data_IF_186502766196
#
_entry.id   IF_186502766196
#
_cell.length_a   1.000
_cell.length_b   1.000
_cell.length_c   1.000
_cell.angle_alpha   90.00
_cell.angle_beta   90.00
_cell.angle_gamma   90.00
#
_symmetry.space_group_name_H-M   'P 1'
#
loop_
_entity.id
_entity.type
_entity.pdbx_description
1 polymer ?
#
# COMPACT_ATOMS: atom_id res chain seq x y z
N UNK A 1 -14.54 -0.29 -9.22
CA UNK A 1 -13.71 0.99 -10.26
C UNK A 1 -12.20 0.48 -10.58
N UNK A 2 -11.49 0.40 -11.19
CA UNK A 2 -9.87 0.81 -11.00
C UNK A 2 -9.76 2.04 -11.48
N UNK A 3 -8.21 2.65 -10.58
CA UNK A 3 -8.06 4.39 -11.08
C UNK A 3 -7.63 3.95 -12.90
N UNK A 4 -7.94 4.47 -13.72
CA UNK A 4 -7.34 5.18 -15.03
C UNK A 4 -7.99 6.74 -14.86
N UNK A 5 -7.80 7.80 -16.31
CA UNK A 5 -7.23 8.81 -16.39
C UNK A 5 -9.33 9.48 -15.94
N UNK A 6 -9.80 8.79 -16.58
CA UNK A 6 -11.17 9.16 -16.35
C UNK A 6 -11.60 9.50 -15.15
N UNK A 7 -12.00 8.42 -13.93
CA UNK A 7 -11.72 8.05 -12.49
C UNK A 7 -11.03 8.81 -12.07
N UNK A 8 -9.91 9.45 -12.00
CA UNK A 8 -9.32 10.55 -11.80
C UNK A 8 -9.90 12.21 -11.79
N UNK A 9 -10.01 11.88 -13.30
CA UNK A 9 -10.79 13.81 -13.77
C UNK A 9 -12.20 13.61 -12.83
N UNK A 10 -12.88 12.56 -12.49
CA UNK A 10 -14.06 12.83 -11.75
C UNK A 10 -13.71 12.85 -10.37
N UNK A 11 -13.12 11.81 -9.69
CA UNK A 11 -12.34 11.83 -8.37
C UNK A 11 -11.78 13.63 -7.72
N UNK A 12 -10.98 14.14 -8.72
CA UNK A 12 -10.60 15.60 -8.88
C UNK A 12 -11.63 16.73 -9.07
N UNK A 13 -12.96 16.49 -9.49
CA UNK A 13 -13.81 17.14 -10.12
C UNK A 13 -14.36 17.13 -8.46
N UNK A 14 -14.74 15.84 -7.84
CA UNK A 14 -15.71 15.79 -6.72
C UNK A 14 -15.03 16.44 -5.58
N UNK A 15 -13.69 15.78 -5.42
CA UNK A 15 -12.63 16.43 -4.29
C UNK A 15 -12.85 18.05 -4.18
N UNK A 16 -12.77 18.77 -5.01
CA UNK A 16 -12.62 19.97 -5.19
C UNK A 16 -13.94 20.96 -4.86
N UNK A 17 -15.07 19.79 -5.20
CA UNK A 17 -16.00 20.51 -4.58
C UNK A 17 -16.55 20.34 -3.18
N UNK A 18 -16.43 19.06 -2.98
CA UNK A 18 -16.45 19.10 -1.40
C UNK A 18 -15.09 19.20 -0.49
N UNK A 19 -14.14 19.83 -1.25
CA UNK A 19 -12.79 20.41 -0.25
C UNK A 19 -12.50 20.99 -1.32
N UNK A 20 -12.34 22.64 -1.41
CA UNK A 20 -11.69 23.51 -2.12
C UNK A 20 -10.13 23.49 -1.94
N UNK A 21 -9.63 23.24 -0.46
CA UNK A 21 -8.44 23.36 -0.10
C UNK A 21 -7.54 22.37 -1.41
N UNK A 22 -8.20 21.19 -1.66
CA UNK A 22 -7.20 20.67 -2.65
C UNK A 22 -6.47 21.33 -4.09
N UNK A 23 -7.26 22.31 -3.96
CA UNK A 23 -6.72 23.45 -5.20
C UNK A 23 -5.06 23.99 -4.75
N UNK A 24 -4.85 23.90 -3.61
CA UNK A 24 -3.38 23.95 -3.14
C UNK A 24 -2.48 22.81 -3.51
N UNK A 25 -3.17 21.89 -3.36
CA UNK A 25 -2.10 20.81 -3.21
C UNK A 25 -2.37 19.75 -4.53
N UNK A 26 -3.01 20.30 -5.52
CA UNK A 26 -3.02 19.48 -7.02
C UNK A 26 -1.68 19.79 -7.44
N UNK A 27 -1.30 18.84 -8.33
CA UNK A 27 -0.03 18.94 -9.25
C UNK A 27 -0.16 19.39 -10.22
N UNK A 28 0.77 20.59 -11.00
CA UNK A 28 0.60 21.38 -11.80
C UNK A 28 0.64 20.28 -13.23
N UNK A 29 1.77 19.34 -13.04
CA UNK A 29 2.07 18.57 -13.52
C UNK A 29 1.03 16.82 -13.77
N UNK A 30 1.12 15.95 -14.77
CA UNK A 30 0.66 15.01 -14.59
C UNK A 30 1.09 13.72 -13.38
N UNK A 31 0.09 13.55 -12.90
CA UNK A 31 0.27 12.61 -11.66
C UNK A 31 0.81 10.89 -12.11
N UNK A 32 2.09 10.86 -11.46
CA UNK A 32 2.46 9.40 -11.44
C UNK A 32 1.65 8.85 -10.16
N UNK A 33 0.81 7.96 -10.85
CA UNK A 33 0.07 7.39 -10.06
C UNK A 33 1.08 6.76 -9.41
N UNK A 34 0.66 5.81 -7.79
CA UNK A 34 1.30 5.66 -6.69
C UNK A 34 1.09 3.90 -7.03
N UNK A 35 1.75 2.99 -8.58
CA UNK A 35 1.63 1.65 -8.88
C UNK A 35 2.65 0.79 -7.99
N UNK A 36 2.17 0.23 -7.62
CA UNK A 36 2.74 -1.55 -7.02
C UNK A 36 2.42 -2.84 -8.05
N UNK A 37 3.63 -3.31 -7.78
CA UNK A 37 3.02 -4.92 -8.85
C UNK A 37 1.87 -5.36 -8.34
N UNK A 38 0.92 -6.33 -9.09
CA UNK A 38 0.07 -7.39 -7.72
C UNK A 38 1.17 -8.37 -7.46
N UNK A 39 0.12 -9.66 -6.50
CA UNK A 39 0.72 -10.44 -5.82
C UNK A 39 1.70 -10.43 -4.72
N UNK A 40 2.59 -11.39 -4.55
CA UNK A 40 3.76 -11.16 -3.75
C UNK A 40 4.68 -10.54 -4.15
N UNK A 41 4.92 -9.57 -5.19
CA UNK A 41 5.50 -8.64 -5.28
C UNK A 41 5.21 -7.10 -4.61
N UNK A 42 4.11 -7.16 -4.88
CA UNK A 42 3.85 -5.72 -4.57
C UNK A 42 3.00 -6.05 -3.07
N UNK A 43 3.30 -7.18 -2.33
CA UNK A 43 3.59 -7.53 -0.75
C UNK A 43 4.70 -7.28 -0.12
N UNK A 44 5.80 -8.09 -1.07
CA UNK A 44 7.23 -7.71 -1.07
C UNK A 44 7.40 -6.10 -0.68
N UNK A 45 7.00 -5.33 -1.42
CA UNK A 45 7.17 -3.95 -1.55
C UNK A 45 6.77 -3.37 -0.03
N UNK A 46 5.55 -3.21 0.10
CA UNK A 46 4.75 -2.87 1.28
C UNK A 46 5.68 -3.40 2.32
N UNK A 47 6.14 -4.93 2.55
CA UNK A 47 6.56 -4.87 4.16
C UNK A 47 7.89 -4.48 4.17
N UNK A 48 8.55 -4.25 3.05
CA UNK A 48 10.26 -3.68 2.37
C UNK A 48 9.94 -2.27 3.37
N UNK A 49 8.91 -1.32 2.87
CA UNK A 49 8.87 -0.21 3.00
C UNK A 49 7.65 0.26 4.78
N UNK A 50 7.58 -0.75 5.21
CA UNK A 50 7.32 -0.95 6.71
C UNK A 50 8.17 0.00 7.79
N UNK A 51 7.74 1.15 8.42
CA UNK A 51 8.76 1.81 9.58
C UNK A 51 10.58 1.93 8.94
N UNK A 52 10.51 2.10 7.54
CA UNK A 52 11.80 2.67 7.39
C UNK A 52 11.56 3.76 5.98
N UNK A 53 12.61 4.45 6.09
CA UNK A 53 12.55 5.74 5.37
C UNK A 53 12.21 5.33 3.55
N UNK A 54 11.57 6.41 2.84
CA UNK A 54 11.33 5.93 1.29
C UNK A 54 13.11 5.90 0.75
N UNK A 55 14.09 6.48 0.98
CA UNK A 55 15.27 6.22 0.41
C UNK A 55 15.64 4.50 1.07
N UNK A 56 15.65 4.18 2.42
CA UNK A 56 15.84 2.81 3.12
C UNK A 56 15.48 2.14 2.42
N UNK A 57 14.05 2.14 1.99
CA UNK A 57 13.29 1.03 1.33
C UNK A 57 13.63 0.77 -0.03
N UNK A 58 13.92 1.94 -0.88
CA UNK A 58 14.22 1.53 -2.39
C UNK A 58 15.49 1.52 -2.52
N UNK A 59 16.69 1.27 -1.38
CA UNK A 59 17.66 0.69 -1.29
C UNK A 59 17.70 -0.92 -1.20
N UNK A 60 16.96 -0.84 0.16
CA UNK A 60 16.54 -3.05 -0.05
C UNK A 60 15.79 -3.12 -0.77
N UNK A 61 14.97 -2.84 -1.30
CA UNK A 61 14.00 -3.04 -2.50
C UNK A 61 15.07 -3.93 -3.73
N UNK A 62 16.01 -2.71 -4.05
CA UNK A 62 16.74 -2.34 -5.27
C UNK A 62 17.65 -3.92 -4.95
N UNK A 63 18.15 -4.41 -3.83
CA UNK A 63 18.78 -5.63 -3.31
C UNK A 63 18.49 -7.13 -3.25
N UNK A 64 17.03 -6.90 -2.58
CA UNK A 64 16.52 -7.84 -2.42
C UNK A 64 15.94 -8.35 -3.94
N UNK A 65 15.40 -7.66 -4.76
CA UNK A 65 15.33 -7.70 -6.46
C UNK A 65 16.19 -8.08 -7.21
N UNK A 66 17.55 -7.71 -7.10
CA UNK A 66 19.24 -8.30 -7.62
C UNK A 66 19.11 -9.49 -6.80
N UNK A 67 18.42 -10.21 -6.25
CA UNK A 67 18.78 -11.87 -5.57
C UNK A 67 17.89 -12.57 -6.58
N UNK A 68 16.54 -12.10 -6.90
CA UNK A 68 15.83 -13.21 -8.01
C UNK A 68 16.07 -12.49 -9.22
N UNK A 69 15.97 -13.84 -10.21
CA UNK A 69 15.63 -13.40 -11.54
C UNK A 69 13.90 -12.89 -11.66
N UNK A 70 13.17 -12.99 -11.14
CA UNK A 70 11.52 -12.81 -11.21
C UNK A 70 11.28 -12.61 -9.51
N UNK A 71 10.25 -11.50 -9.23
CA UNK A 71 9.95 -11.71 -8.01
C UNK A 71 8.45 -11.91 -7.85
N UNK A 72 8.83 -13.52 -7.19
CA UNK A 72 7.55 -14.27 -6.78
C UNK A 72 7.95 -15.12 -5.75
N UNK A 73 6.77 -15.83 -5.02
CA UNK A 73 6.93 -16.45 -3.49
C UNK A 73 8.09 -17.75 -4.06
N UNK A 74 7.94 -18.38 -5.08
CA UNK A 74 8.90 -19.62 -5.18
C UNK A 74 10.39 -19.02 -4.95
N UNK A 75 10.50 -18.28 -5.94
CA UNK A 75 11.90 -17.90 -5.82
C UNK A 75 12.88 -17.28 -4.30
N UNK A 76 11.37 -16.39 -3.95
CA UNK A 76 11.65 -15.66 -2.90
C UNK A 76 12.29 -17.00 -1.43
N UNK A 77 11.44 -18.20 -1.37
CA UNK A 77 11.98 -19.04 -0.93
C UNK A 77 13.13 -19.76 -0.76
N UNK A 78 13.67 -19.78 -1.66
CA UNK A 78 14.72 -20.68 -2.28
C UNK A 78 16.10 -19.83 -1.85
N UNK A 79 16.05 -18.00 -1.48
CA UNK A 79 16.48 -17.26 -0.54
C UNK A 79 17.28 -18.04 0.49
N UNK A 80 18.20 -18.11 0.66
CA UNK A 80 18.79 -17.63 2.48
C UNK A 80 18.44 -16.75 3.01
N UNK A 81 18.21 -17.09 4.75
CA UNK A 81 17.79 -16.12 5.24
C UNK A 81 19.40 -15.09 5.47
N UNK A 82 20.56 -15.73 5.10
CA UNK A 82 21.76 -14.49 5.13
C UNK A 82 21.84 -13.59 4.34
N UNK A 83 21.34 -13.70 2.68
CA UNK A 83 21.57 -13.22 1.84
C UNK A 83 20.35 -12.42 2.01
N UNK A 84 19.05 -12.74 2.43
CA UNK A 84 17.86 -11.63 2.69
C UNK A 84 18.01 -10.31 3.84
N UNK A 85 19.39 -10.72 4.80
CA UNK A 85 19.49 -10.15 5.76
C UNK A 85 20.81 -8.85 5.00
N UNK A 86 21.72 -9.73 4.23
CA UNK A 86 22.07 -8.56 3.62
C UNK A 86 22.15 -7.70 2.56
N UNK A 87 20.17 -8.15 2.07
CA UNK A 87 19.95 -6.71 1.26
C UNK A 87 19.80 -5.55 2.44
N UNK A 88 19.10 -6.41 3.46
CA UNK A 88 18.54 -5.36 4.29
C UNK A 88 17.71 -5.84 5.10
N UNK A 89 16.65 -6.53 4.95
CA UNK A 89 15.45 -6.88 5.47
C UNK A 89 15.90 -7.60 6.92
N UNK A 90 15.10 -6.96 7.98
CA UNK A 90 15.32 -7.62 9.32
C UNK A 90 14.44 -8.92 9.35
N UNK A 91 15.14 -9.39 10.60
CA UNK A 91 14.35 -10.89 10.93
C UNK A 91 12.87 -10.48 10.54
N UNK A 92 12.27 -10.57 11.28
CA UNK A 92 10.19 -9.82 11.80
C UNK A 92 9.93 -10.17 10.07
N UNK A 93 10.60 -9.05 9.49
CA UNK A 93 10.53 -9.09 8.00
C UNK A 93 10.50 -10.16 7.22
N UNK A 94 11.47 -10.94 7.09
CA UNK A 94 12.08 -11.75 6.64
C UNK A 94 10.78 -13.25 6.92
N UNK A 95 10.74 -13.36 8.45
CA UNK A 95 9.53 -14.23 8.58
C UNK A 95 8.12 -13.99 8.18
N UNK A 96 7.40 -12.71 7.72
CA UNK A 96 6.81 -12.33 7.35
C UNK A 96 6.52 -12.92 6.09
N UNK A 97 7.19 -12.26 4.95
CA UNK A 97 7.26 -12.76 3.84
C UNK A 97 7.75 -13.81 3.45
N UNK A 98 8.12 -15.10 4.31
CA UNK A 98 8.29 -16.33 4.30
C UNK A 98 7.01 -17.02 4.65
N UNK A 99 6.23 -16.81 5.67
CA UNK A 99 4.79 -16.99 5.82
C UNK A 99 3.91 -16.68 4.94
N UNK A 100 3.90 -15.41 4.43
CA UNK A 100 3.13 -15.01 3.20
C UNK A 100 3.30 -15.87 1.46
N UNK A 101 4.92 -16.31 1.55
CA UNK A 101 5.12 -16.63 0.34
C UNK A 101 4.67 -18.49 0.47
N UNK A 102 4.37 -18.94 1.42
CA UNK A 102 4.21 -20.12 1.88
C UNK A 102 2.83 -20.14 2.08
N UNK A 103 2.03 -19.24 2.14
CA UNK A 103 0.83 -19.60 2.27
C UNK A 103 -0.07 -19.24 0.85
N UNK A 104 0.82 -18.67 -0.24
CA UNK A 104 0.84 -18.18 -1.59
C UNK A 104 0.63 -19.80 -1.96
N UNK A 105 2.06 -20.50 -1.78
CA UNK A 105 2.56 -21.86 -2.28
C UNK A 105 1.35 -22.89 -2.22
N UNK A 106 0.84 -22.92 -1.11
CA UNK A 106 -0.24 -23.55 -0.20
C UNK A 106 -1.41 -23.58 -0.62
N UNK A 107 -1.91 -22.37 -1.09
CA UNK A 107 -3.36 -22.38 -1.80
C UNK A 107 -3.49 -21.14 -0.80
N UNK A 108 -3.32 -21.06 0.62
CA UNK A 108 -3.91 -20.54 1.44
C UNK A 108 -4.20 -18.93 1.12
N UNK A 109 -3.33 -18.28 0.10
CA UNK A 109 -3.78 -17.25 0.00
C UNK A 109 -3.54 -16.89 -1.40
N UNK A 110 -4.65 -16.57 -1.81
CA UNK A 110 -4.62 -16.54 -3.31
C UNK A 110 -5.03 -14.91 -3.99
N UNK A 111 -4.12 -14.79 -4.69
CA UNK A 111 -4.46 -13.10 -4.98
C UNK A 111 -5.33 -13.01 -5.92
N UNK A 112 -5.79 -13.63 -6.77
CA UNK A 112 -6.85 -13.66 -7.61
C UNK A 112 -8.36 -13.40 -7.02
N UNK A 113 -8.38 -14.36 -5.88
CA UNK A 113 -9.57 -14.34 -5.35
C UNK A 113 -9.68 -12.70 -4.49
N UNK A 114 -8.72 -11.94 -4.04
CA UNK A 114 -8.63 -10.81 -3.74
C UNK A 114 -9.49 -9.88 -4.18
N UNK A 115 -8.89 -10.12 -5.80
CA UNK A 115 -9.25 -8.72 -6.77
C UNK A 115 -10.75 -8.93 -6.83
N UNK A 116 -11.59 -9.69 -6.32
CA UNK A 116 -12.96 -10.23 -6.72
C UNK A 116 -13.66 -9.84 -5.53
N UNK A 117 -12.61 -9.73 -4.32
CA UNK A 117 -13.32 -9.23 -2.80
C UNK A 117 -13.96 -7.90 -2.66
N UNK A 118 -14.99 -7.23 -2.34
CA UNK A 118 -14.95 -6.04 -1.47
C UNK A 118 -13.79 -5.62 -0.91
N UNK A 119 -13.79 -3.97 -0.71
CA UNK A 119 -12.53 -3.52 0.08
C UNK A 119 -12.55 -4.18 1.31
N UNK A 120 -13.27 -3.95 1.94
CA UNK A 120 -13.07 -4.52 3.36
C UNK A 120 -13.29 -5.64 3.75
N UNK A 121 -13.66 -6.88 2.53
CA UNK A 121 -13.80 -7.71 2.65
C UNK A 121 -11.89 -8.86 2.38
N UNK A 122 -11.57 -8.06 1.42
CA UNK A 122 -10.00 -7.79 1.02
C UNK A 122 -9.29 -7.35 1.97
N UNK A 123 -9.34 -6.87 2.91
CA UNK A 123 -8.29 -5.73 3.81
C UNK A 123 -8.82 -7.09 4.99
N UNK A 124 -9.38 -7.29 5.27
CA UNK A 124 -9.91 -8.41 6.25
C UNK A 124 -9.03 -10.14 5.96
N UNK A 125 -9.39 -10.80 4.63
CA UNK A 125 -8.63 -11.64 4.04
C UNK A 125 -7.21 -11.27 4.19
N UNK A 126 -6.62 -10.27 3.87
CA UNK A 126 -4.96 -9.96 3.94
C UNK A 126 -4.82 -9.87 5.20
N UNK A 127 -5.69 -9.41 6.43
CA UNK A 127 -5.15 -9.04 7.49
C UNK A 127 -4.96 -10.63 8.68
N UNK A 128 -5.67 -11.50 7.26
CA UNK A 128 -4.85 -13.10 8.33
C UNK A 128 -3.58 -13.21 8.81
N UNK A 129 -2.98 -12.72 7.27
CA UNK A 129 -1.53 -12.85 7.47
C UNK A 129 -0.71 -12.39 7.61
N UNK A 130 0.36 -13.01 8.46
CA UNK A 130 1.20 -12.42 9.82
C UNK A 130 2.46 -11.42 8.67
N UNK A 131 2.10 -10.08 9.11
CA UNK A 131 2.74 -9.51 8.63
C UNK A 131 2.55 -8.04 7.52
N UNK A 132 1.17 -8.40 7.32
CA UNK A 132 -0.02 -8.23 6.47
C UNK A 132 -1.24 -7.45 7.56
N UNK A 133 -0.60 -5.92 8.56
CA UNK A 133 -1.59 -4.95 8.88
C UNK A 133 -2.70 -4.30 8.09
N UNK A 134 -3.14 -3.56 9.01
CA UNK A 134 -4.37 -2.65 7.82
C UNK A 134 -3.83 -1.64 7.34
N UNK A 135 -2.28 -0.79 7.29
CA UNK A 135 -1.81 -0.20 6.18
C UNK A 135 -1.48 -0.80 5.16
N UNK A 136 -0.71 -2.05 5.30
CA UNK A 136 -0.21 -2.56 4.44
C UNK A 136 -1.37 -3.31 3.59
N UNK A 137 -2.33 -3.66 4.09
CA UNK A 137 -3.95 -4.26 2.98
C UNK A 137 -3.86 -3.21 2.47
N UNK A 138 -4.56 -1.33 3.20
CA UNK A 138 -5.08 -0.70 2.49
C UNK A 138 -4.04 0.27 1.15
N UNK A 139 -2.71 -0.28 1.24
CA UNK A 139 -1.65 -0.06 0.48
C UNK A 139 -1.79 -0.79 -0.91
N UNK A 140 -2.01 -1.77 -0.64
CA UNK A 140 -1.95 -2.99 -1.91
C UNK A 140 -3.30 -3.21 -2.62
N UNK A 141 -4.77 -3.12 -1.62
CA UNK A 141 -5.61 -2.31 -2.56
C UNK A 141 -5.29 -1.24 -3.24
N UNK A 142 -5.03 -0.55 -3.09
CA UNK A 142 -5.14 1.13 -3.61
C UNK A 142 -3.88 1.05 -4.21
N UNK A 143 -2.50 0.56 -4.66
CA UNK A 143 -1.18 1.01 -5.23
C UNK A 143 -1.62 -0.34 -6.00
N UNK A 144 -1.79 -1.81 -5.72
CA UNK A 144 -1.01 -3.28 -6.34
C UNK A 144 -2.74 -3.34 -7.41
N UNK A 145 -3.85 -2.83 -6.73
CA UNK A 145 -5.42 -3.11 -7.34
C UNK A 145 -6.37 -2.04 -8.01
N UNK A 146 -5.66 -0.98 -8.31
CA UNK A 146 -5.74 0.32 -8.73
C UNK A 146 -7.61 0.94 -7.51
N UNK A 147 -7.84 0.64 -6.53
CA UNK A 147 -8.98 0.74 -5.89
C UNK A 147 -8.95 1.79 -5.38
N UNK A 148 -9.75 3.28 -6.08
CA UNK A 148 -10.26 4.36 -5.51
C UNK A 148 -10.53 4.75 -4.29
N UNK A 149 -10.98 3.88 -3.51
CA UNK A 149 -11.91 4.31 -2.40
C UNK A 149 -11.55 3.70 -1.22
N UNK A 150 -10.23 3.56 -1.50
CA UNK A 150 -9.38 2.96 -0.32
C UNK A 150 -8.46 3.70 0.49
N UNK A 151 -8.71 4.07 2.22
CA UNK A 151 -8.23 5.28 2.59
C UNK A 151 -7.38 4.77 3.84
N UNK A 152 -6.25 4.58 3.51
CA UNK A 152 -5.61 4.38 4.83
C UNK A 152 -5.78 5.34 5.75
N UNK A 153 -6.21 5.37 7.07
CA UNK A 153 -6.50 6.44 8.18
C UNK A 153 -5.04 6.30 8.72
N UNK A 154 -4.56 5.12 9.01
CA UNK A 154 -3.25 5.20 9.78
C UNK A 154 -1.80 5.30 9.03
N UNK A 155 -1.79 6.00 7.52
CA UNK A 155 -0.73 6.44 7.29
C UNK A 155 -0.30 7.44 7.88
N UNK A 156 1.29 7.51 8.14
CA UNK A 156 1.44 8.95 8.89
C UNK A 156 1.71 9.97 7.68
N UNK A 157 2.08 9.83 6.93
CA UNK A 157 2.20 10.64 5.40
C UNK A 157 0.86 10.98 5.21
N UNK A 158 0.09 10.66 5.37
CA UNK A 158 -1.42 10.82 4.46
C UNK A 158 -1.76 12.18 6.05
N UNK A 159 -1.96 11.64 7.10
CA UNK A 159 -2.42 12.17 8.28
C UNK A 159 -1.25 13.58 8.30
N UNK A 160 -0.46 13.78 8.17
CA UNK A 160 0.61 14.95 7.52
C UNK A 160 0.22 15.41 6.65
N UNK A 161 -0.15 14.98 5.63
CA UNK A 161 -0.91 15.65 3.87
C UNK A 161 -2.09 16.58 4.72
N UNK A 162 -3.19 15.81 5.61
CA UNK A 162 -4.58 16.31 5.73
C UNK A 162 -4.39 17.58 6.84
N UNK A 163 -3.15 17.17 7.50
CA UNK A 163 -3.10 18.29 8.55
C UNK A 163 -2.47 20.00 7.40
N UNK A 164 -2.01 19.37 6.80
CA UNK A 164 -1.75 20.77 6.29
C UNK A 164 -2.95 21.06 4.83
N UNK A 165 -3.88 20.28 4.32
CA UNK A 165 -4.38 20.39 3.85
C UNK A 165 -5.97 21.56 4.25
N UNK A 166 -6.20 20.73 5.26
CA UNK A 166 -7.32 21.45 6.50
C UNK A 166 -6.34 22.33 7.47
N UNK A 167 -5.14 22.74 7.77
CA UNK A 167 -4.56 24.13 8.66
C UNK A 167 -4.76 23.19 9.75
N UNK A 168 -5.03 22.17 10.39
CA UNK A 168 -4.69 21.75 11.25
C UNK A 168 -3.30 22.20 12.36
N UNK A 169 -3.91 21.93 13.45
CA UNK A 169 -2.42 22.60 14.79
C UNK A 169 -1.96 21.14 14.79
N UNK A 170 -2.60 19.94 15.08
CA UNK A 170 -1.89 18.98 14.90
C UNK A 170 -2.13 18.00 14.03
N UNK A 171 -1.44 16.69 13.91
CA UNK A 171 -2.02 15.68 13.20
C UNK A 171 -3.14 14.94 13.60
N UNK A 172 -4.20 14.52 12.55
CA UNK A 172 -5.75 13.77 12.96
C UNK A 172 -5.29 12.49 13.51
N UNK A 173 -6.02 12.32 14.70
CA UNK A 173 -6.12 11.15 14.78
C UNK A 173 -7.32 10.28 13.59
N UNK A 174 -7.08 9.03 14.04
CA UNK A 174 -7.44 7.83 13.33
C UNK A 174 -9.22 8.21 12.96
N UNK A 175 -9.14 8.56 14.15
CA UNK A 175 -10.77 8.54 14.17
C UNK A 175 -11.56 9.75 13.18
N UNK A 176 -10.49 10.97 13.62
CA UNK A 176 -10.57 12.42 12.75
C UNK A 176 -10.21 11.96 11.10
N UNK A 177 -9.12 11.06 10.87
CA UNK A 177 -9.20 10.54 9.58
C UNK A 177 -10.14 10.02 8.71
N UNK A 178 -10.66 9.14 9.46
CA UNK A 178 -11.77 8.19 9.23
C UNK A 178 -13.10 9.44 8.91
N UNK A 179 -13.41 10.25 9.65
CA UNK A 179 -14.46 11.37 9.71
C UNK A 179 -14.45 11.99 8.75
N UNK A 180 -13.18 12.47 8.26
CA UNK A 180 -12.96 13.69 7.20
C UNK A 180 -13.13 12.88 6.08
N UNK A 181 -12.51 11.43 6.05
CA UNK A 181 -12.67 10.85 4.60
C UNK A 181 -14.35 10.40 4.45
N UNK A 182 -15.10 10.62 4.93
CA UNK A 182 -16.73 10.38 4.72
C UNK A 182 -16.83 11.20 3.78
N UNK A 183 -16.80 12.66 3.58
CA UNK A 183 -17.35 13.54 2.45
C UNK A 183 -16.28 13.56 1.59
N UNK A 184 -14.83 12.96 1.32
CA UNK A 184 -14.31 12.60 -0.03
C UNK A 184 -14.63 11.25 -0.05
N UNK A 185 -15.18 10.23 -0.24
CA UNK A 185 -15.90 9.22 -0.95
C UNK A 185 -16.16 9.53 -1.90
N UNK A 186 -16.47 8.51 -3.21
CA UNK A 186 -16.04 7.43 -3.17
C UNK A 186 -14.50 7.76 -3.96
N UNK A 187 -13.62 8.61 -3.72
CA UNK A 187 -12.19 8.51 -4.28
C UNK A 187 -11.60 9.05 -3.66
#
# INVERSE_FOLDING_TARGET
KKVNKAVYEEGVKHLLKVEPNFKKILPKEEINFFVRPQGFAGILHLVIEQQVSVQSANAIKKKVQALMSNVNSQIFLELSINELREAGLSRPKISYLNGIATAEINGNLNYSDVVNMEDEEARIYLCQFKGIGKWTADCYLMASLDRPDVWPENDIGLQEGVKRLKDLKERPSIEDMTSIARDWRPF
#
